data_IF_000549498663
#
_entry.id   IF_000549498663
#
_cell.length_a   1.000
_cell.length_b   1.000
_cell.length_c   1.000
_cell.angle_alpha   90.00
_cell.angle_beta   90.00
_cell.angle_gamma   90.00
#
_symmetry.space_group_name_H-M   'P 1'
#
loop_
_entity.id
_entity.type
_entity.pdbx_description
1 polymer ?
#
# COMPACT_ATOMS: atom_id res chain seq x y z
N UNK A 1 14.75 10.18 -7.01
CA UNK A 1 13.92 8.75 -7.49
C UNK A 1 12.52 7.86 -7.11
N UNK A 2 11.86 8.89 -8.32
CA UNK A 2 10.24 8.67 -8.59
C UNK A 2 10.26 7.78 -9.89
N UNK A 3 10.53 6.81 -9.46
CA UNK A 3 10.62 5.51 -10.59
C UNK A 3 9.71 4.22 -10.61
N UNK A 4 9.26 4.29 -9.43
CA UNK A 4 8.78 2.70 -8.53
C UNK A 4 7.17 2.43 -9.05
N UNK A 5 6.36 3.24 -9.57
CA UNK A 5 5.49 3.46 -10.02
C UNK A 5 5.59 2.52 -11.65
N UNK A 6 6.47 2.32 -12.15
CA UNK A 6 6.72 1.71 -13.30
C UNK A 6 5.77 0.08 -13.73
N UNK A 7 5.07 -0.42 -12.08
CA UNK A 7 4.72 -1.94 -12.61
C UNK A 7 2.99 -2.05 -12.09
N UNK A 8 2.36 -0.11 -11.77
CA UNK A 8 1.13 0.14 -11.27
C UNK A 8 0.65 0.15 -12.43
N UNK A 9 -0.71 -1.19 -12.92
CA UNK A 9 -1.16 -1.74 -13.67
C UNK A 9 -2.64 -2.17 -13.56
N UNK A 10 -3.81 -1.39 -12.84
CA UNK A 10 -4.88 -2.06 -12.43
C UNK A 10 -5.30 -2.83 -13.06
N UNK A 11 -5.72 -4.46 -13.28
CA UNK A 11 -6.22 -5.23 -13.97
C UNK A 11 -7.67 -5.10 -13.86
N UNK A 12 -8.74 -5.00 -15.62
CA UNK A 12 -10.04 -4.64 -15.36
C UNK A 12 -10.61 -6.18 -14.27
N UNK A 13 -11.87 -5.69 -13.62
CA UNK A 13 -12.50 -6.48 -12.89
C UNK A 13 -12.09 -6.90 -11.49
N UNK A 14 -11.23 -6.78 -10.76
CA UNK A 14 -11.27 -6.69 -9.27
C UNK A 14 -10.73 -5.32 -8.88
N UNK A 15 -11.55 -5.45 -7.53
CA UNK A 15 -11.44 -4.59 -6.85
C UNK A 15 -9.82 -3.58 -6.67
N UNK A 16 -10.03 -2.29 -7.41
CA UNK A 16 -8.52 -1.27 -7.18
C UNK A 16 -7.93 -1.41 -5.85
N UNK A 17 -8.84 -1.40 -4.37
CA UNK A 17 -7.69 -1.67 -3.31
C UNK A 17 -7.34 -3.13 -2.87
N UNK A 18 -7.87 -3.90 -3.63
CA UNK A 18 -7.37 -5.55 -3.45
C UNK A 18 -6.09 -4.99 -4.03
N UNK A 19 -6.05 -4.78 -5.77
CA UNK A 19 -5.15 -4.84 -6.56
C UNK A 19 -3.33 -4.02 -5.83
N UNK A 20 -4.12 -2.80 -5.14
CA UNK A 20 -3.25 -2.28 -4.64
C UNK A 20 -2.31 -2.47 -3.91
N UNK A 21 -3.03 -3.26 -2.18
CA UNK A 21 -2.80 -4.34 -1.36
C UNK A 21 -1.86 -5.39 -1.73
N UNK A 22 -2.34 -6.48 -2.95
CA UNK A 22 -1.44 -7.23 -3.69
C UNK A 22 -0.36 -6.84 -4.05
N UNK A 23 -0.20 -5.81 -4.66
CA UNK A 23 1.06 -4.72 -5.19
C UNK A 23 2.11 -4.45 -3.84
N UNK A 24 1.39 -3.50 -2.90
CA UNK A 24 2.42 -3.40 -2.08
C UNK A 24 2.77 -4.73 -1.08
N UNK A 25 2.13 -5.53 -0.95
CA UNK A 25 2.62 -7.14 -0.41
C UNK A 25 3.93 -7.65 -1.15
N UNK A 26 4.01 -7.40 -2.82
CA UNK A 26 4.60 -7.77 -3.28
C UNK A 26 6.11 -7.18 -3.52
N UNK A 27 5.66 -5.87 -2.84
CA UNK A 27 7.41 -4.83 -3.12
C UNK A 27 7.66 -5.16 -1.41
N UNK A 28 6.98 -5.34 -0.42
CA UNK A 28 7.43 -6.28 0.64
C UNK A 28 8.04 -7.24 0.58
N UNK A 29 7.82 -8.20 0.14
CA UNK A 29 8.05 -9.96 -0.25
C UNK A 29 9.40 -9.33 -0.96
N UNK A 30 9.70 -8.25 -1.75
CA UNK A 30 10.76 -8.34 -2.97
C UNK A 30 12.08 -7.75 -1.97
N UNK A 31 11.74 -7.19 -1.08
CA UNK A 31 12.58 -6.16 0.29
C UNK A 31 12.19 -4.63 -0.43
N UNK A 32 11.91 -4.52 -1.66
CA UNK A 32 11.46 -3.15 -1.85
C UNK A 32 11.20 -2.24 -0.72
N UNK A 33 10.32 -2.45 -0.29
CA UNK A 33 9.39 -1.84 0.89
C UNK A 33 10.04 -2.56 2.43
N UNK A 34 10.85 -2.31 3.06
CA UNK A 34 11.66 -2.86 4.34
C UNK A 34 10.70 -3.02 5.43
N UNK A 35 10.82 -4.39 5.99
CA UNK A 35 10.13 -4.45 7.12
C UNK A 35 10.70 -3.80 8.13
N UNK A 36 10.11 -3.03 9.14
CA UNK A 36 9.70 -1.91 9.96
C UNK A 36 9.90 -0.07 9.78
N UNK A 37 9.73 -0.46 8.14
CA UNK A 37 9.54 0.91 7.58
C UNK A 37 8.51 1.18 7.96
N UNK A 38 8.39 2.76 7.51
CA UNK A 38 6.99 3.64 7.60
C UNK A 38 6.14 3.59 6.28
N UNK A 39 5.49 2.89 5.81
CA UNK A 39 4.39 2.65 5.06
C UNK A 39 3.89 4.15 4.75
N UNK A 40 4.12 4.83 3.55
CA UNK A 40 3.53 6.75 3.27
C UNK A 40 2.02 6.46 3.31
N UNK A 41 1.23 7.42 3.98
CA UNK A 41 0.42 7.97 4.34
C UNK A 41 -0.63 7.73 3.29
N UNK A 42 -2.06 7.30 4.06
CA UNK A 42 -3.14 7.60 2.81
C UNK A 42 -3.19 8.36 2.07
N UNK A 43 -2.69 9.74 1.69
CA UNK A 43 -2.86 10.77 0.66
C UNK A 43 -1.69 10.88 0.02
N UNK A 44 -0.80 10.07 0.40
CA UNK A 44 0.65 10.23 -0.62
C UNK A 44 0.98 8.57 -1.14
N UNK A 45 0.14 7.78 -0.28
CA UNK A 45 -0.20 6.39 -1.52
C UNK A 45 -1.40 6.88 -2.85
N UNK A 46 -2.38 7.68 -1.94
CA UNK A 46 -3.35 7.96 -2.92
C UNK A 46 -2.64 8.82 -4.23
N UNK A 47 -2.15 9.62 -4.20
CA UNK A 47 -0.96 10.44 -5.07
C UNK A 47 -0.33 9.40 -5.88
N UNK A 48 0.37 8.34 -5.28
CA UNK A 48 1.51 7.92 -5.70
C UNK A 48 0.78 6.71 -6.91
N UNK A 49 -0.73 6.02 -6.38
CA UNK A 49 -1.47 5.29 -7.19
C UNK A 49 -2.28 5.86 -7.94
N UNK A 50 -2.73 6.77 -7.94
CA UNK A 50 -3.70 7.82 -8.42
C UNK A 50 -5.09 7.24 -8.33
N UNK A 51 -5.33 7.02 -7.36
CA UNK A 51 -6.53 6.41 -6.59
C UNK A 51 -7.09 7.49 -5.61
N UNK A 52 -8.19 7.43 -5.29
CA UNK A 52 -8.87 7.93 -4.05
C UNK A 52 -8.21 7.55 -3.46
N UNK A 53 -8.49 8.48 -1.82
CA UNK A 53 -8.38 8.37 -0.73
C UNK A 53 -8.96 7.38 0.19
N UNK A 54 -9.80 7.54 -0.44
CA UNK A 54 -10.55 6.13 -0.01
C UNK A 54 -10.44 4.58 -0.09
N UNK A 55 -9.93 4.67 -1.54
CA UNK A 55 -9.22 3.32 -2.02
C UNK A 55 -8.33 3.05 -1.24
N UNK A 56 -7.11 3.93 -0.68
CA UNK A 56 -5.94 3.53 -0.38
C UNK A 56 -6.42 3.33 0.94
N UNK A 57 -7.25 3.85 1.77
CA UNK A 57 -7.44 3.56 2.92
C UNK A 57 -7.97 2.28 3.33
N UNK A 58 -8.96 1.55 2.16
CA UNK A 58 -9.38 0.30 1.94
C UNK A 58 -8.06 -0.70 1.57
N UNK A 59 -6.81 -0.54 0.96
CA UNK A 59 -5.93 -1.12 0.64
C UNK A 59 -4.87 -1.40 2.04
N UNK A 60 -4.96 -0.42 3.07
CA UNK A 60 -4.35 -0.54 4.01
C UNK A 60 -4.74 -1.18 5.17
N UNK A 61 -6.52 -1.23 5.03
CA UNK A 61 -6.92 -1.89 5.76
C UNK A 61 -6.53 -3.23 5.39
N UNK A 62 -7.10 -4.22 3.89
CA UNK A 62 -6.69 -5.46 3.35
C UNK A 62 -5.04 -5.63 4.10
N UNK A 63 -4.38 -4.93 4.06
CA UNK A 63 -3.04 -5.12 4.37
C UNK A 63 -2.18 -5.76 5.97
N UNK A 64 -3.44 -4.48 6.84
CA UNK A 64 -3.64 -4.73 7.83
C UNK A 64 -4.31 -6.32 8.70
N UNK A 65 -5.46 -6.45 7.81
CA UNK A 65 -5.91 -7.25 8.10
C UNK A 65 -4.86 -9.11 7.48
N UNK A 66 -4.36 -9.04 7.01
CA UNK A 66 -3.44 -9.75 6.31
C UNK A 66 -2.09 -9.94 7.47
N UNK A 67 -1.71 -8.96 8.14
CA UNK A 67 -0.98 -8.77 8.91
C UNK A 67 0.30 -8.47 8.54
N UNK A 68 0.27 -8.44 7.42
CA UNK A 68 1.51 -7.18 6.19
C UNK A 68 2.08 -5.46 6.98
N UNK A 69 1.03 -5.23 7.17
CA UNK A 69 1.29 -3.86 8.01
C UNK A 69 0.39 -3.91 9.78
N UNK A 70 0.78 -2.62 10.67
CA UNK A 70 0.26 -2.43 11.63
C UNK A 70 0.49 -1.00 11.86
N UNK A 71 -0.82 -0.64 12.09
CA UNK A 71 -1.09 1.15 12.18
C UNK A 71 -0.89 0.99 13.60
N UNK A 72 -0.20 2.07 14.47
CA UNK A 72 0.33 2.83 15.49
C UNK A 72 -0.30 3.91 15.75
N UNK A 73 -1.45 3.94 16.73
CA UNK A 73 -2.48 5.35 16.93
C UNK A 73 -1.01 7.03 16.69
N UNK A 74 -1.44 7.69 16.07
CA UNK A 74 -0.89 9.07 15.76
C UNK A 74 0.67 9.01 15.72
N UNK A 75 0.88 7.86 15.27
CA UNK A 75 2.56 7.15 14.45
C UNK A 75 2.65 6.62 13.35
N UNK A 76 1.27 6.53 12.49
CA UNK A 76 1.44 6.02 11.20
C UNK A 76 1.49 4.51 10.99
N UNK A 77 1.31 4.12 9.69
CA UNK A 77 1.57 2.62 9.38
C UNK A 77 2.63 2.05 9.10
N UNK A 78 3.05 1.15 10.03
CA UNK A 78 4.39 0.45 9.82
C UNK A 78 4.40 -1.04 9.29
N UNK A 79 5.28 -1.47 8.41
CA UNK A 79 5.48 -2.84 7.48
C UNK A 79 5.85 -3.74 8.79
N UNK A 80 5.04 -4.99 8.78
CA UNK A 80 5.48 -6.21 9.68
C UNK A 80 6.79 -7.22 9.32
#
# INVERSE_FOLDING_TARGET
MADDLAAWEPAPHEYVYVQMADHIEARIASGDLNSGARLPGERDLAAEYEVSIDTARRAIRVLRDRGAVRTLPAKGTFIV
#
